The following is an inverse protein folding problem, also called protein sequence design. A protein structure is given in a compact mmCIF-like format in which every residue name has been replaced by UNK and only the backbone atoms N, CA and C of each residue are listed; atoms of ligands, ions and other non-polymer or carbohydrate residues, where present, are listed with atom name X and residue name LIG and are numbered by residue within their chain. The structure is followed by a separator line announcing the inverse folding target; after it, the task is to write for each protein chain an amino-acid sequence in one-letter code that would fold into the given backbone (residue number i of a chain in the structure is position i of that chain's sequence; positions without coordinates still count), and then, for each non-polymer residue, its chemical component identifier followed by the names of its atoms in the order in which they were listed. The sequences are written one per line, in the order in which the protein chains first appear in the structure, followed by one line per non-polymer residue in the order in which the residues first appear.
data_IF_242318295958
#
_entry.id   IF_242318295958
#
_cell.length_a   1.000
_cell.length_b   1.000
_cell.length_c   1.000
_cell.angle_alpha   90.00
_cell.angle_beta   90.00
_cell.angle_gamma   90.00
#
_symmetry.space_group_name_H-M   'P 1'
#
loop_
_entity.id
_entity.type
_entity.pdbx_description
1 polymer ?
#
# COMPACT_ATOMS: atom_id res chain seq x y z
N UNK A 1 -15.85 -12.72 -13.29
CA UNK A 1 -14.72 -12.33 -14.16
C UNK A 1 -15.67 -13.14 -14.84
N UNK A 2 -16.19 -11.71 -16.35
CA UNK A 2 -16.45 -12.23 -17.50
C UNK A 2 -15.63 -12.14 -18.42
N UNK A 3 -14.28 -11.44 -18.35
CA UNK A 3 -13.43 -10.93 -19.85
C UNK A 3 -12.49 -10.68 -19.17
N UNK A 4 -11.57 -10.76 -18.17
CA UNK A 4 -10.31 -10.87 -17.47
C UNK A 4 -9.39 -9.68 -17.62
N UNK A 5 -10.37 -8.20 -18.41
CA UNK A 5 -10.26 -7.14 -18.31
C UNK A 5 -9.70 -6.14 -17.30
N UNK A 6 -8.41 -5.93 -17.35
CA UNK A 6 -7.75 -4.84 -16.69
C UNK A 6 -9.15 -3.60 -16.30
N UNK A 7 -9.86 -3.58 -14.94
CA UNK A 7 -10.46 -2.25 -14.59
C UNK A 7 -9.64 -0.89 -14.33
N UNK A 8 -8.80 -1.18 -13.02
CA UNK A 8 -8.31 -0.25 -12.12
C UNK A 8 -6.85 -0.87 -12.08
N UNK A 9 -6.38 -0.25 -11.10
CA UNK A 9 -4.43 -0.28 -10.41
C UNK A 9 -4.26 0.43 -9.57
N UNK A 10 -4.32 0.19 -8.35
CA UNK A 10 -3.54 0.77 -7.29
C UNK A 10 -2.64 0.53 -6.75
N UNK A 11 -1.63 1.36 -6.64
CA UNK A 11 0.33 1.14 -6.65
C UNK A 11 0.20 1.36 -4.76
N UNK A 12 0.47 0.20 -4.49
CA UNK A 12 0.60 0.35 -2.63
C UNK A 12 2.45 0.92 -2.71
N UNK A 13 3.23 1.60 -3.53
CA UNK A 13 4.14 2.22 -3.69
C UNK A 13 3.92 3.31 -4.76
N UNK A 14 3.38 4.50 -3.85
CA UNK A 14 3.00 4.98 -5.10
C UNK A 14 3.77 5.72 -6.10
N UNK A 15 3.47 5.86 -7.54
CA UNK A 15 4.40 6.45 -8.27
C UNK A 15 4.42 7.99 -8.66
N UNK A 16 5.21 8.30 -9.57
CA UNK A 16 5.43 9.91 -9.62
C UNK A 16 4.36 10.71 -10.25
N UNK A 17 4.03 11.61 -8.99
CA UNK A 17 2.36 12.45 -9.58
C UNK A 17 1.17 11.68 -8.38
N UNK A 18 1.62 10.15 -7.96
CA UNK A 18 0.63 9.74 -7.10
C UNK A 18 0.66 10.06 -5.79
N UNK A 19 -1.02 10.23 -5.19
CA UNK A 19 -0.47 10.62 -3.66
C UNK A 19 0.35 9.88 -3.02
N UNK A 20 1.11 10.36 -2.17
CA UNK A 20 2.23 9.46 -1.09
C UNK A 20 3.26 9.37 -1.40
N UNK A 21 3.54 9.63 -3.06
CA UNK A 21 4.75 9.37 -3.45
C UNK A 21 5.75 10.12 -2.85
N UNK A 22 5.62 11.50 -1.99
CA UNK A 22 6.52 12.47 -1.74
C UNK A 22 6.79 11.84 -0.42
N UNK A 23 6.01 11.11 0.48
CA UNK A 23 6.69 9.90 1.66
C UNK A 23 7.79 9.17 1.22
N UNK A 24 8.15 9.03 0.04
CA UNK A 24 9.20 8.32 -0.54
C UNK A 24 10.59 9.23 -1.00
N UNK A 25 11.45 9.45 -0.09
CA UNK A 25 12.05 11.02 0.06
C UNK A 25 13.70 10.18 -1.19
N UNK A 26 14.51 11.40 -1.64
CA UNK A 26 15.00 10.99 -2.86
C UNK A 26 14.81 10.12 -4.26
N UNK A 27 13.42 10.02 -4.15
CA UNK A 27 12.81 9.07 -5.22
C UNK A 27 12.99 7.25 -5.35
N UNK A 28 13.10 6.81 -3.44
CA UNK A 28 13.37 5.60 -3.18
C UNK A 28 12.26 4.88 -4.03
N UNK A 29 11.18 5.46 -4.16
CA UNK A 29 10.23 4.51 -4.80
C UNK A 29 10.34 3.63 -5.83
N UNK A 30 11.26 3.99 -6.66
CA UNK A 30 11.75 3.61 -8.21
C UNK A 30 12.43 2.15 -7.82
N UNK A 31 12.83 2.05 -6.67
CA UNK A 31 13.91 1.24 -6.56
C UNK A 31 13.51 0.30 -5.56
N UNK A 32 12.92 1.03 -4.51
CA UNK A 32 12.38 -0.13 -3.46
C UNK A 32 11.15 -0.87 -3.81
N UNK A 33 10.88 -2.19 -3.50
CA UNK A 33 10.23 -3.56 -3.89
C UNK A 33 9.02 -3.90 -3.05
N UNK A 34 8.31 -4.70 -2.49
CA UNK A 34 7.59 -5.56 -1.39
C UNK A 34 6.28 -4.54 -1.68
N UNK A 35 5.66 -4.32 -0.31
CA UNK A 35 4.81 -3.67 -0.19
C UNK A 35 3.68 -3.84 -0.61
N UNK A 36 3.28 -5.27 -0.96
CA UNK A 36 2.70 -5.99 -1.06
C UNK A 36 1.07 -6.21 -0.03
N UNK A 37 -0.04 -7.11 -0.96
CA UNK A 37 -1.17 -7.56 0.16
C UNK A 37 -1.09 -9.04 -0.06
N UNK A 38 -0.42 -9.59 0.69
CA UNK A 38 -0.20 -11.15 0.77
C UNK A 38 -1.01 -11.79 1.55
N UNK A 39 -1.38 -11.41 2.80
CA UNK A 39 -2.72 -11.83 3.92
C UNK A 39 -3.71 -11.69 3.24
N UNK A 40 -5.17 -11.83 3.98
CA UNK A 40 -6.40 -11.97 3.47
C UNK A 40 -6.69 -10.28 3.58
N UNK A 41 -7.75 -9.93 2.56
CA UNK A 41 -8.31 -9.16 2.21
C UNK A 41 -9.72 -9.31 2.86
N UNK A 42 -10.24 -7.98 3.61
CA UNK A 42 -11.83 -7.97 3.54
C UNK A 42 -12.58 -6.89 2.65
N UNK A 43 -13.88 -7.28 2.26
CA UNK A 43 -14.67 -6.15 1.88
C UNK A 43 -15.86 -6.10 2.25
N UNK A 44 -16.57 -5.11 1.95
CA UNK A 44 -18.02 -4.63 2.30
C UNK A 44 -18.75 -4.40 1.18
N UNK A 45 -19.79 -5.36 0.88
CA UNK A 45 -20.24 -5.28 -0.26
C UNK A 45 -21.57 -4.37 -0.45
N UNK A 46 -21.90 -3.64 0.93
CA UNK A 46 -23.40 -2.95 0.92
C UNK A 46 -22.41 -1.09 0.82
N UNK A 47 -20.97 -1.36 0.88
CA UNK A 47 -20.02 0.19 0.94
C UNK A 47 -19.26 0.22 -0.50
N UNK A 48 -19.32 -1.07 -1.09
CA UNK A 48 -18.62 -1.51 -2.23
C UNK A 48 -17.01 -0.96 -1.96
N UNK A 49 -16.82 -1.05 -0.82
CA UNK A 49 -15.65 -1.11 -0.32
C UNK A 49 -14.57 -2.44 0.15
N UNK A 50 -13.16 -2.66 -0.30
CA UNK A 50 -12.52 -3.51 0.08
C UNK A 50 -11.13 -3.01 0.93
N UNK A 51 -11.22 -3.93 2.01
CA UNK A 51 -9.48 -3.49 2.76
C UNK A 51 -8.26 -4.01 2.75
N UNK A 52 -7.43 -3.73 2.54
CA UNK A 52 -6.01 -3.98 2.04
C UNK A 52 -4.95 -3.68 2.99
N UNK A 53 -4.40 -5.25 3.81
CA UNK A 53 -3.27 -4.84 4.85
C UNK A 53 -1.79 -4.84 3.87
N UNK A 54 -1.54 -3.63 3.61
CA UNK A 54 -0.12 -3.57 3.23
C UNK A 54 0.98 -3.98 4.00
N UNK A 55 1.82 -4.80 3.72
CA UNK A 55 3.13 -5.18 4.59
C UNK A 55 4.47 -4.18 4.39
N UNK A 56 5.43 -4.65 4.70
CA UNK A 56 6.83 -3.72 5.13
C UNK A 56 7.33 -3.96 3.36
N UNK A 57 7.98 -2.63 3.31
CA UNK A 57 8.74 -2.73 1.79
C UNK A 57 10.04 -3.11 1.85
N UNK A 58 10.49 -3.24 0.85
CA UNK A 58 11.93 -3.82 1.06
C UNK A 58 13.03 -3.21 1.67
N UNK A 59 14.25 -3.49 2.28
CA UNK A 59 14.98 -3.11 3.05
C UNK A 59 14.31 -3.09 4.42
N UNK A 60 13.81 -4.27 5.23
CA UNK A 60 12.91 -4.61 5.91
C UNK A 60 13.55 -3.94 7.46
N UNK A 61 15.01 -4.21 7.85
CA UNK A 61 15.68 -4.44 9.20
C UNK A 61 16.62 -2.80 9.21
N UNK A 62 16.81 -2.25 7.55
CA UNK A 62 17.22 -0.77 7.28
C UNK A 62 16.60 0.11 6.59
N UNK A 63 15.79 0.75 6.85
CA UNK A 63 15.14 2.03 6.13
C UNK A 63 16.10 3.22 5.46
N UNK A 64 17.21 3.55 6.31
CA UNK A 64 18.23 4.45 5.41
C UNK A 64 18.24 4.79 4.15
N UNK A 65 17.85 3.46 3.50
CA UNK A 65 17.58 3.51 1.54
C UNK A 65 16.27 4.07 0.96
N UNK A 66 15.18 4.12 1.72
CA UNK A 66 13.79 4.60 1.66
C UNK A 66 13.74 5.34 2.49
N UNK A 67 14.29 6.92 2.78
CA UNK A 67 13.61 8.04 3.98
C UNK A 67 11.70 8.51 3.63
N UNK A 68 11.79 8.92 4.75
CA UNK A 68 10.30 9.29 4.43
C UNK A 68 9.20 8.40 5.11
N UNK A 69 8.24 8.37 5.51
CA UNK A 69 6.98 7.74 6.24
C UNK A 69 6.95 6.60 5.22
N UNK A 70 6.90 6.52 3.88
CA UNK A 70 7.13 5.28 2.97
C UNK A 70 5.69 5.08 2.65
N UNK A 71 4.80 5.89 2.55
CA UNK A 71 3.07 5.45 2.04
C UNK A 71 2.82 4.79 0.96
N UNK A 72 2.39 3.35 0.59
CA UNK A 72 1.57 2.75 1.32
C UNK A 72 1.77 1.71 2.67
N UNK A 73 3.49 1.39 2.71
CA UNK A 73 3.45 0.66 3.51
C UNK A 73 3.32 0.11 4.78
N UNK A 74 2.74 -0.53 5.24
CA UNK A 74 2.61 -1.05 6.54
C UNK A 74 1.11 -0.40 7.30
N UNK A 75 0.49 -0.44 6.22
CA UNK A 75 -1.10 0.50 6.04
C UNK A 75 -2.12 -0.48 5.78
N UNK A 76 -3.08 -0.08 6.69
CA UNK A 76 -4.41 -0.45 6.13
C UNK A 76 -5.01 0.82 4.97
N UNK A 77 -5.42 0.43 3.60
CA UNK A 77 -5.53 0.98 2.94
C UNK A 77 -7.63 0.53 2.57
N UNK A 78 -8.00 1.30 2.10
CA UNK A 78 -9.55 1.46 1.85
C UNK A 78 -10.00 1.76 0.89
N UNK A 79 -10.20 0.82 -0.25
CA UNK A 79 -10.36 1.48 -1.81
C UNK A 79 -12.08 1.36 -2.11
N UNK A 80 -12.36 1.92 -3.07
CA UNK A 80 -13.71 1.97 -3.58
C UNK A 80 -12.97 0.62 -4.74
N UNK A 81 -13.89 -0.25 -4.36
CA UNK A 81 -13.70 -1.85 -5.22
C UNK A 81 -14.02 -1.86 -6.58
N UNK A 82 -15.26 -0.90 -7.05
CA UNK A 82 -15.46 -0.75 -8.81
C UNK A 82 -14.42 0.48 -9.26
N UNK A 83 -14.05 1.75 -8.75
CA UNK A 83 -13.20 2.58 -8.84
C UNK A 83 -11.19 2.48 -9.12
N UNK A 84 -11.20 2.03 -8.06
CA UNK A 84 -9.69 1.58 -6.98
C UNK A 84 -9.30 2.47 -6.20
N UNK A 85 -10.30 4.01 -6.54
CA UNK A 85 -9.63 5.32 -5.38
C UNK A 85 -9.56 5.01 -4.15
N UNK A 86 -8.59 5.59 -3.88
CA UNK A 86 -8.20 5.38 -2.09
C UNK A 86 -9.42 6.19 -1.65
N UNK A 87 -10.43 5.73 -0.51
CA UNK A 87 -11.01 6.46 0.51
C UNK A 87 -10.67 6.69 1.49
N UNK A 88 -9.63 6.07 2.43
CA UNK A 88 -8.99 6.22 3.35
C UNK A 88 -7.18 5.21 3.78
N UNK A 89 -6.97 5.89 4.15
CA UNK A 89 -5.85 4.90 4.73
C UNK A 89 -5.64 5.06 6.58
N UNK A 90 -4.79 4.37 6.86
CA UNK A 90 -4.32 4.52 8.19
C UNK A 90 -3.00 3.60 8.18
N UNK A 91 -1.85 4.63 8.50
CA UNK A 91 -0.24 4.12 8.50
C UNK A 91 0.12 3.48 10.16
N UNK A 92 0.04 2.66 9.96
CA UNK A 92 0.40 1.74 11.53
C UNK A 92 1.48 1.68 12.03
N UNK A 93 2.82 1.54 11.29
CA UNK A 93 3.71 2.32 11.39
C UNK A 93 4.53 3.06 10.45
N UNK A 94 5.18 4.15 10.68
CA UNK A 94 5.77 4.89 9.92
C UNK A 94 6.98 4.68 10.00
N UNK A 95 8.09 4.70 8.38
CA UNK A 95 9.34 4.16 8.08
C UNK A 95 9.50 3.10 9.01
N UNK A 96 8.61 1.64 8.81
CA UNK A 96 8.79 0.51 9.68
C UNK A 96 10.35 0.08 9.60
N UNK A 97 10.89 -0.43 10.17
CA UNK A 97 12.10 -1.13 10.32
C UNK A 97 12.29 -2.58 10.80
N UNK A 98 11.18 -3.25 11.18
CA UNK A 98 11.12 -4.36 12.01
C UNK A 98 10.43 -5.53 11.16
N UNK A 99 10.21 -5.80 9.50
CA UNK A 99 9.52 -6.45 9.11
C UNK A 99 8.23 -6.54 9.92
N UNK A 100 7.70 -5.82 10.01
CA UNK A 100 6.24 -6.03 10.53
C UNK A 100 5.43 -5.93 10.08
N UNK A 101 5.15 -7.77 9.31
CA UNK A 101 3.58 -7.46 8.24
C UNK A 101 2.74 -7.28 8.57
N UNK A 102 1.80 -6.19 8.73
CA UNK A 102 0.36 -6.50 9.61
C UNK A 102 -1.05 -7.19 8.11
N UNK A 103 -0.69 -8.74 9.19
CA UNK A 103 -1.70 -8.99 8.52
C UNK A 103 -3.04 -9.00 9.73
N UNK A 104 -4.12 -8.37 8.63
CA UNK A 104 -5.58 -8.24 9.38
C UNK A 104 -6.21 -8.46 8.34
N UNK A 105 -7.64 -9.10 8.58
CA UNK A 105 -8.88 -9.29 8.21
C UNK A 105 -9.78 -8.47 8.36
#
# INVERSE_FOLDING_TARGET
MRTGKLLWTFHTIPQAGEFGNDTWEENSWQYTGNAGVWSMMSADPDLGYVYLPVETPTHDFYGGQRKGDNLFAESIVCLNARTGERVWHFQIVHHGVWDYDPPAA
#
